data_IF_115712126532
#
_entry.id   IF_115712126532
#
_cell.length_a   1.000
_cell.length_b   1.000
_cell.length_c   1.000
_cell.angle_alpha   90.00
_cell.angle_beta   90.00
_cell.angle_gamma   90.00
#
_symmetry.space_group_name_H-M   'P 1'
#
loop_
_entity.id
_entity.type
_entity.pdbx_description
1 polymer ?
#
# COMPACT_ATOMS: atom_id res chain seq x y z
N UNK A 1 20.12 -13.97 -11.91
CA UNK A 1 18.96 -13.32 -11.27
C UNK A 1 18.89 -13.83 -10.03
N UNK A 2 18.27 -13.28 -9.23
CA UNK A 2 17.85 -14.48 -7.75
C UNK A 2 16.28 -14.03 -7.85
N UNK A 3 15.77 -15.52 -7.94
CA UNK A 3 14.11 -14.64 -8.17
C UNK A 3 13.63 -13.41 -6.73
N UNK A 4 14.01 -13.52 -5.52
CA UNK A 4 13.97 -12.54 -4.72
C UNK A 4 13.98 -10.87 -5.59
N UNK A 5 14.72 -11.14 -6.29
CA UNK A 5 15.05 -9.67 -6.88
C UNK A 5 13.68 -9.02 -7.60
N UNK A 6 12.84 -10.40 -8.46
CA UNK A 6 11.97 -10.04 -8.96
C UNK A 6 10.87 -9.56 -8.86
N UNK A 7 10.52 -10.08 -7.69
CA UNK A 7 9.60 -9.63 -6.45
C UNK A 7 9.98 -7.97 -5.72
N UNK A 8 11.32 -7.58 -5.15
CA UNK A 8 11.90 -6.53 -4.76
C UNK A 8 11.56 -5.46 -5.88
N UNK A 9 11.94 -5.88 -7.48
CA UNK A 9 11.56 -5.13 -8.19
C UNK A 9 10.41 -4.76 -8.21
N UNK A 10 9.32 -5.50 -8.47
CA UNK A 10 7.55 -5.35 -8.33
C UNK A 10 7.77 -4.53 -7.81
N UNK A 11 7.71 -4.10 -6.37
CA UNK A 11 7.11 -3.85 -5.25
C UNK A 11 7.72 -2.33 -5.35
N UNK A 12 9.08 -1.94 -5.87
CA UNK A 12 10.19 -0.40 -6.08
C UNK A 12 9.32 -0.06 -7.11
N UNK A 13 8.86 -1.00 -8.33
CA UNK A 13 8.03 -0.23 -9.32
C UNK A 13 6.84 0.34 -8.83
N UNK A 14 6.38 -0.48 -7.58
CA UNK A 14 5.16 0.06 -7.15
C UNK A 14 4.54 1.89 -6.22
N UNK A 15 6.48 2.11 -5.43
CA UNK A 15 6.88 2.40 -4.83
C UNK A 15 7.16 4.21 -6.05
N UNK A 16 7.67 3.93 -6.80
CA UNK A 16 7.63 4.87 -7.86
C UNK A 16 6.90 5.34 -8.66
N UNK A 17 6.18 4.25 -8.57
CA UNK A 17 4.52 4.68 -9.69
C UNK A 17 3.66 5.63 -8.87
N UNK A 18 3.76 5.53 -7.32
CA UNK A 18 3.27 6.14 -6.59
C UNK A 18 3.95 7.44 -6.51
N UNK A 19 5.20 7.91 -6.22
CA UNK A 19 5.69 8.74 -6.28
C UNK A 19 5.73 9.65 -7.16
N UNK A 20 5.63 9.10 -8.66
CA UNK A 20 5.01 9.60 -9.98
C UNK A 20 3.48 10.35 -9.66
N UNK A 21 2.78 9.20 -9.84
CA UNK A 21 1.22 9.68 -9.51
C UNK A 21 1.18 10.73 -8.59
N UNK A 22 1.45 10.77 -7.28
CA UNK A 22 1.04 11.63 -6.49
C UNK A 22 1.49 13.46 -6.73
N UNK A 23 2.67 13.41 -7.28
CA UNK A 23 3.45 14.58 -7.42
C UNK A 23 2.74 15.56 -7.95
N UNK A 24 3.32 16.74 -7.39
CA UNK A 24 2.17 18.35 -7.81
C UNK A 24 1.10 18.73 -6.95
N UNK A 25 0.34 16.98 -6.78
CA UNK A 25 -0.98 17.28 -6.31
C UNK A 25 -1.31 18.13 -4.66
N UNK A 26 -2.53 18.60 -4.81
CA UNK A 26 -2.78 19.34 -3.37
C UNK A 26 -3.40 18.49 -2.24
N UNK A 27 -3.99 19.08 -1.11
CA UNK A 27 -4.44 17.69 0.16
C UNK A 27 -5.86 17.85 -0.81
N UNK A 28 -6.53 18.91 -1.42
CA UNK A 28 -7.93 18.59 -2.20
C UNK A 28 -7.93 17.51 -3.33
N UNK A 29 -7.02 17.37 -4.23
CA UNK A 29 -6.77 16.65 -5.06
C UNK A 29 -6.49 15.04 -3.93
N UNK A 30 -5.86 14.53 -3.47
CA UNK A 30 -5.60 13.56 -2.66
C UNK A 30 -7.08 12.90 -2.10
N UNK A 31 -7.66 13.98 -1.64
CA UNK A 31 -9.59 13.63 -1.05
C UNK A 31 -10.47 13.46 -2.25
N UNK A 32 -10.22 14.12 -3.20
CA UNK A 32 -11.26 14.33 -4.01
C UNK A 32 -12.05 12.82 -4.96
N UNK A 33 -12.88 12.49 -4.66
CA UNK A 33 -13.95 11.31 -5.40
C UNK A 33 -14.26 11.55 -6.79
N UNK A 34 -14.20 11.09 -7.39
CA UNK A 34 -14.63 11.30 -8.76
C UNK A 34 -16.23 11.09 -8.73
N UNK A 35 -17.16 10.41 -7.84
CA UNK A 35 -18.51 9.91 -7.17
C UNK A 35 -18.42 9.56 -5.71
N UNK A 36 -19.53 9.55 -4.85
CA UNK A 36 -19.57 8.95 -4.16
C UNK A 36 -19.56 7.46 -3.30
N UNK A 37 -19.36 7.17 -4.56
CA UNK A 37 -19.19 5.36 -4.71
C UNK A 37 -17.64 5.01 -4.76
N UNK A 38 -16.82 6.01 -5.29
CA UNK A 38 -15.31 5.91 -5.48
C UNK A 38 -14.31 6.02 -4.35
N UNK A 39 -13.16 5.55 -4.75
CA UNK A 39 -11.92 5.78 -3.59
C UNK A 39 -11.15 7.40 -3.67
N UNK A 40 -11.04 8.07 -2.81
CA UNK A 40 -9.85 9.00 -3.38
C UNK A 40 -8.34 8.40 -3.71
N UNK A 41 -7.78 9.19 -4.13
CA UNK A 41 -6.10 8.62 -4.51
C UNK A 41 -5.42 8.35 -3.41
N UNK A 42 -5.63 9.53 -2.20
CA UNK A 42 -5.42 9.34 -0.63
C UNK A 42 -5.34 7.94 -0.56
N UNK A 43 -6.81 7.72 -0.26
CA UNK A 43 -7.00 6.62 0.42
C UNK A 43 -6.62 5.01 0.26
N UNK A 44 -6.42 5.48 -1.53
CA UNK A 44 -6.46 3.89 -1.77
C UNK A 44 -4.56 3.94 -1.79
N UNK A 45 -3.78 5.27 -1.82
CA UNK A 45 -2.73 4.82 -1.38
C UNK A 45 -1.90 4.16 0.24
N UNK A 46 -3.04 5.03 0.97
CA UNK A 46 -2.99 4.44 2.31
C UNK A 46 -3.10 3.11 2.34
N UNK A 47 -4.27 2.39 1.70
CA UNK A 47 -5.31 1.20 1.96
C UNK A 47 -4.03 0.17 1.11
N UNK A 48 -3.47 0.23 -0.04
CA UNK A 48 -2.49 -0.49 -0.37
C UNK A 48 -1.31 -0.86 0.77
N UNK A 49 -0.61 0.66 1.13
CA UNK A 49 -0.07 0.52 1.70
C UNK A 49 -0.02 -0.36 3.34
N UNK A 50 -1.12 -0.23 4.14
CA UNK A 50 -1.72 -0.71 5.46
C UNK A 50 -1.85 -2.43 4.60
N UNK A 51 -2.37 -2.49 3.20
CA UNK A 51 -2.10 -3.89 3.12
C UNK A 51 -0.91 -4.90 3.11
N UNK A 52 -0.18 -4.08 2.66
CA UNK A 52 1.45 -4.30 2.66
C UNK A 52 1.94 -4.45 4.22
N UNK A 53 1.76 -3.68 4.37
CA UNK A 53 2.43 -3.88 6.10
C UNK A 53 1.80 -4.78 7.31
N UNK A 54 0.49 -4.94 6.70
CA UNK A 54 -0.13 -5.64 7.61
C UNK A 54 0.35 -7.32 7.18
N UNK A 55 0.90 -7.33 5.63
CA UNK A 55 0.92 -8.35 5.06
C UNK A 55 2.46 -8.91 5.50
N UNK A 56 3.05 -8.42 5.29
CA UNK A 56 4.57 -8.61 5.84
C UNK A 56 4.62 -8.94 7.21
N UNK A 57 4.29 -7.52 8.28
CA UNK A 57 3.93 -8.08 9.79
C UNK A 57 3.32 -9.05 9.78
N UNK A 58 2.15 -9.91 9.48
CA UNK A 58 1.99 -11.29 9.36
C UNK A 58 2.63 -12.16 9.37
N UNK A 59 4.09 -12.67 8.09
CA UNK A 59 4.57 -13.52 7.38
C UNK A 59 5.78 -13.33 8.14
N UNK A 60 6.30 -12.27 8.57
CA UNK A 60 7.51 -12.14 10.02
C UNK A 60 7.29 -12.04 11.12
N UNK A 61 5.86 -12.07 11.71
CA UNK A 61 5.52 -12.33 12.92
C UNK A 61 5.90 -10.83 13.67
N UNK A 62 5.79 -10.29 13.57
CA UNK A 62 6.59 -8.82 13.91
C UNK A 62 5.33 -7.89 13.73
N UNK A 63 5.25 -6.95 14.71
CA UNK A 63 3.96 -5.96 14.94
C UNK A 63 4.46 -4.95 13.63
N UNK A 64 3.19 -4.05 12.83
CA UNK A 64 2.92 -3.71 11.67
C UNK A 64 3.54 -2.65 11.68
N UNK A 65 4.15 -1.40 10.90
CA UNK A 65 4.95 -0.03 11.15
C UNK A 65 4.15 0.75 11.69
N UNK A 66 2.37 0.50 11.12
CA UNK A 66 1.56 1.43 11.34
C UNK A 66 1.56 1.59 12.54
N UNK A 67 1.32 0.90 14.17
CA UNK A 67 1.72 0.78 15.20
C UNK A 67 3.16 1.21 15.77
N UNK A 68 4.51 0.23 15.31
CA UNK A 68 5.42 0.53 15.85
C UNK A 68 5.99 2.06 15.50
N UNK A 69 6.00 2.11 14.75
CA UNK A 69 6.65 3.92 14.31
C UNK A 69 5.78 4.50 14.21
N UNK A 70 4.50 4.78 15.05
CA UNK A 70 3.69 5.54 15.05
C UNK A 70 2.70 6.29 14.06
N UNK A 71 3.31 5.52 12.74
CA UNK A 71 2.54 6.17 11.72
C UNK A 71 0.76 6.69 11.85
N UNK A 72 0.23 5.68 12.36
CA UNK A 72 -1.35 6.11 12.81
C UNK A 72 -1.18 7.43 13.39
N UNK A 73 -0.80 7.77 14.00
CA UNK A 73 -0.97 9.18 14.93
C UNK A 73 -0.72 10.51 13.74
N UNK A 74 -0.03 9.97 12.60
CA UNK A 74 0.48 11.07 11.66
C UNK A 74 -0.28 10.73 10.98
N UNK A 75 -1.36 10.06 10.79
CA UNK A 75 -2.67 10.25 10.01
C UNK A 75 -4.03 10.03 10.61
N UNK A 76 -3.48 10.93 12.17
CA UNK A 76 -4.39 11.11 13.01
C UNK A 76 -5.64 10.00 13.33
N UNK A 77 -5.09 8.51 13.25
CA UNK A 77 -6.11 7.31 13.13
C UNK A 77 -5.82 6.61 14.44
N UNK A 78 -6.50 5.25 14.83
CA UNK A 78 -6.04 4.66 15.73
C UNK A 78 -5.72 3.89 15.74
N UNK A 79 -4.63 3.36 16.67
CA UNK A 79 -3.33 2.44 16.81
C UNK A 79 -4.14 0.65 16.50
N UNK A 80 -5.00 0.68 15.45
CA UNK A 80 -5.65 -0.52 14.78
C UNK A 80 -4.85 -1.40 13.96
N UNK A 81 -4.59 -2.43 14.50
CA UNK A 81 -3.82 -3.38 13.40
C UNK A 81 -5.11 -3.98 11.99
N UNK A 82 -6.46 -3.71 12.53
CA UNK A 82 -7.30 -4.37 11.92
C UNK A 82 -7.72 -3.19 10.76
N UNK A 83 -7.47 -2.06 10.85
CA UNK A 83 -7.96 -0.96 10.24
C UNK A 83 -6.90 -0.76 9.00
N UNK A 84 -7.59 -1.26 7.67
CA UNK A 84 -6.68 -1.44 6.76
C UNK A 84 -7.77 -0.99 5.37
N UNK A 85 -8.72 -0.61 5.69
CA UNK A 85 -9.47 -0.25 4.31
C UNK A 85 -10.37 -1.08 3.91
N UNK A 86 -10.13 -2.44 4.45
CA UNK A 86 -10.74 -3.52 3.64
C UNK A 86 -11.90 -3.51 4.75
N UNK A 87 -13.04 -3.68 3.84
CA UNK A 87 -14.85 -3.52 4.11
C UNK A 87 -14.97 -2.62 4.58
N UNK A 88 -14.25 -1.60 4.35
CA UNK A 88 -15.13 0.14 4.17
C UNK A 88 -16.35 0.59 3.02
N UNK A 89 -17.02 0.99 3.94
CA UNK A 89 -18.31 1.63 3.30
C UNK A 89 -18.05 3.23 3.13
N UNK A 90 -18.70 3.65 1.91
CA UNK A 90 -18.40 4.85 1.15
C UNK A 90 -18.25 5.87 2.29
N UNK A 91 -19.38 6.04 3.32
CA UNK A 91 -19.34 6.80 4.49
C UNK A 91 -17.86 6.30 5.26
N UNK A 92 -16.96 5.41 5.29
CA UNK A 92 -16.13 5.38 6.43
C UNK A 92 -14.55 5.64 5.04
N UNK A 93 -14.87 5.84 3.66
CA UNK A 93 -13.79 6.49 2.71
C UNK A 93 -14.15 7.82 2.99
N UNK A 94 -15.59 8.50 3.11
CA UNK A 94 -15.94 9.71 2.86
C UNK A 94 -15.02 10.53 4.08
N UNK A 95 -14.85 9.86 5.40
CA UNK A 95 -14.43 10.35 6.55
C UNK A 95 -13.26 10.39 6.57
N UNK A 96 -12.18 9.61 5.83
CA UNK A 96 -10.86 9.16 5.46
C UNK A 96 -10.44 10.75 4.94
N UNK A 97 -8.95 11.17 5.92
CA UNK A 97 -8.52 12.55 5.86
C UNK A 97 -7.13 12.49 5.33
N UNK A 98 -7.08 12.40 4.55
CA UNK A 98 -5.38 12.05 4.09
C UNK A 98 -4.47 13.01 5.02
N UNK A 99 -3.32 12.31 5.08
CA UNK A 99 -2.16 13.62 5.41
C UNK A 99 -1.51 14.32 4.17
N UNK A 100 -0.20 14.74 4.71
CA UNK A 100 0.35 15.22 3.18
C UNK A 100 1.12 14.04 2.45
N UNK A 101 1.39 14.49 1.15
CA UNK A 101 2.10 13.60 0.68
C UNK A 101 3.62 13.16 1.31
N UNK A 102 4.50 14.10 1.61
CA UNK A 102 5.12 13.43 2.59
C UNK A 102 5.01 12.70 3.23
N UNK A 103 3.82 12.80 4.10
CA UNK A 103 3.57 11.65 5.14
C UNK A 103 2.82 10.56 4.70
N UNK A 104 2.13 10.60 3.21
CA UNK A 104 1.68 9.38 2.52
C UNK A 104 2.93 8.48 1.63
N UNK A 105 3.57 9.20 1.65
CA UNK A 105 4.74 8.54 0.65
C UNK A 105 5.85 7.87 1.64
N UNK A 106 5.58 8.63 2.47
CA UNK A 106 7.22 8.06 3.91
C UNK A 106 7.00 6.96 4.54
N UNK A 107 5.43 6.87 4.75
CA UNK A 107 4.72 5.64 5.41
C UNK A 107 5.02 4.42 4.27
N UNK A 108 4.67 4.55 3.45
CA UNK A 108 4.95 3.77 1.71
C UNK A 108 6.25 3.07 1.41
N UNK A 109 7.55 4.33 1.66
CA UNK A 109 9.10 4.16 1.62
C UNK A 109 9.09 2.93 2.89
N UNK A 110 8.55 3.53 4.42
CA UNK A 110 9.21 2.57 5.56
C UNK A 110 8.53 1.39 5.28
N UNK A 111 7.56 1.21 4.96
CA UNK A 111 6.80 -0.07 4.28
C UNK A 111 7.55 -1.36 3.31
N UNK A 112 7.70 -0.39 2.32
CA UNK A 112 8.70 -0.96 1.11
C UNK A 112 9.99 -1.35 1.29
N UNK A 113 10.91 -0.54 2.12
CA UNK A 113 11.75 -0.68 3.01
C UNK A 113 12.29 -1.90 3.45
N UNK A 114 10.85 -2.37 4.46
CA UNK A 114 11.04 -3.37 5.47
C UNK A 114 10.54 -4.43 4.51
N UNK A 115 10.16 -4.31 3.28
CA UNK A 115 9.79 -5.44 2.67
C UNK A 115 10.87 -6.19 1.54
N UNK A 116 11.42 -5.38 1.31
CA UNK A 116 12.34 -5.48 0.58
C UNK A 116 13.63 -6.24 1.71
N UNK A 117 14.07 -5.76 2.95
CA UNK A 117 14.49 -6.45 3.47
C UNK A 117 14.24 -7.90 3.74
N UNK A 118 13.14 -8.21 3.92
CA UNK A 118 12.50 -9.30 4.23
C UNK A 118 12.29 -10.27 3.04
N UNK A 119 12.58 -9.35 1.90
CA UNK A 119 12.22 -10.72 0.65
C UNK A 119 13.98 -10.70 -0.03
N UNK A 120 14.61 -9.70 0.17
CA UNK A 120 16.27 -10.01 0.56
C UNK A 120 16.95 -11.55 1.06
N UNK A 121 16.35 -11.44 1.98
CA UNK A 121 16.28 -12.75 2.39
C UNK A 121 15.82 -14.13 2.71
N UNK A 122 14.65 -13.84 2.23
CA UNK A 122 13.62 -14.86 1.52
C UNK A 122 14.03 -16.15 1.33
N UNK A 123 14.14 -17.40 1.55
CA UNK A 123 14.29 -18.62 1.59
C UNK A 123 13.13 -19.36 0.57
N UNK A 124 13.45 -20.45 0.10
CA UNK A 124 12.64 -21.13 -1.04
C UNK A 124 11.76 -21.92 0.46
N UNK A 125 11.91 -22.40 1.18
CA UNK A 125 11.65 -23.36 2.28
C UNK A 125 10.61 -21.69 2.46
N UNK A 126 11.33 -21.11 3.37
CA UNK A 126 9.94 -20.10 4.22
C UNK A 126 9.17 -18.85 3.30
N UNK A 127 9.51 -19.13 1.61
CA UNK A 127 8.10 -18.87 0.85
C UNK A 127 6.92 -20.26 0.87
N UNK A 128 7.79 -21.30 1.10
CA UNK A 128 6.53 -22.53 1.20
C UNK A 128 5.80 -22.76 2.38
N UNK A 129 6.59 -22.01 3.49
CA UNK A 129 6.15 -21.88 5.32
C UNK A 129 4.35 -21.76 5.10
N UNK A 130 4.11 -22.77 5.55
CA UNK A 130 2.38 -22.77 6.04
C UNK A 130 1.71 -22.00 6.49
N UNK A 131 0.75 -20.65 6.28
CA UNK A 131 0.00 -20.21 7.35
C UNK A 131 -1.39 -20.95 7.67
N UNK A 132 -1.56 -20.85 8.66
CA UNK A 132 -3.32 -21.11 9.50
C UNK A 132 -4.20 -20.03 8.59
N UNK A 133 -4.48 -20.07 7.35
CA UNK A 133 -5.08 -19.31 6.61
C UNK A 133 -5.60 -19.62 5.83
N UNK A 134 -7.31 -19.60 5.62
CA UNK A 134 -8.28 -20.47 4.33
C UNK A 134 -7.58 -19.99 3.01
N UNK A 135 -7.29 -18.67 2.82
CA UNK A 135 -7.41 -17.69 1.61
C UNK A 135 -5.64 -17.64 1.57
N UNK A 136 -4.77 -17.84 2.14
CA UNK A 136 -3.54 -17.60 2.23
C UNK A 136 -2.85 -18.76 2.73
N UNK A 137 -2.77 -19.66 2.09
CA UNK A 137 -2.40 -20.69 2.69
C UNK A 137 -0.54 -20.84 3.20
N UNK A 138 -0.24 -19.79 2.26
CA UNK A 138 1.24 -20.11 2.12
C UNK A 138 2.17 -18.55 2.49
N UNK A 139 3.08 -18.53 2.60
CA UNK A 139 3.64 -16.95 2.69
C UNK A 139 3.73 -16.99 1.06
N UNK A 140 4.16 -17.62 0.25
CA UNK A 140 3.83 -16.85 -1.57
C UNK A 140 2.67 -16.30 -1.41
N UNK A 141 1.36 -17.21 -1.44
CA UNK A 141 0.23 -16.76 -1.68
C UNK A 141 -0.16 -15.20 -0.87
N UNK A 142 0.45 -15.31 0.27
CA UNK A 142 -0.16 -13.74 0.89
C UNK A 142 1.12 -12.52 0.29
N UNK A 143 1.69 -13.11 -0.11
CA UNK A 143 3.50 -11.97 -0.79
C UNK A 143 2.36 -11.56 -1.97
N UNK A 144 2.39 -12.67 -2.89
CA UNK A 144 1.52 -12.32 -4.65
C UNK A 144 0.42 -11.44 -4.26
N UNK A 145 -0.59 -11.85 -3.20
CA UNK A 145 -2.03 -11.29 -2.78
C UNK A 145 -1.29 -9.64 -2.80
N UNK A 146 -0.26 -9.64 -2.05
CA UNK A 146 0.13 -8.07 -0.98
C UNK A 146 0.33 -7.49 -2.77
N UNK A 147 1.61 -8.05 -3.50
CA UNK A 147 1.65 -7.13 -4.46
C UNK A 147 0.50 -7.14 -5.57
N UNK A 148 -0.57 -8.15 -5.58
CA UNK A 148 -1.82 -7.91 -7.03
C UNK A 148 -2.66 -7.27 -6.35
N UNK A 149 -2.57 -6.56 -5.03
CA UNK A 149 -3.14 -5.55 -4.43
C UNK A 149 -2.68 -4.16 -4.64
N UNK A 150 -1.57 -4.20 -4.56
CA UNK A 150 -0.77 -2.74 -4.87
C UNK A 150 -0.65 -2.74 -6.28
N UNK A 151 -0.31 -3.45 -6.71
CA UNK A 151 -0.32 -3.30 -8.81
C UNK A 151 -1.84 -2.44 -9.03
N UNK A 152 -3.08 -3.34 -8.62
CA UNK A 152 -4.12 -2.82 -8.58
C UNK A 152 -4.38 -1.62 -8.17
N UNK A 153 -4.46 -1.19 -6.98
CA UNK A 153 -4.99 0.19 -6.30
C UNK A 153 -3.70 1.50 -6.97
N UNK A 154 -2.36 1.05 -7.04
CA UNK A 154 -1.77 2.05 -8.06
C UNK A 154 -2.08 2.10 -9.67
N UNK A 155 -2.44 1.40 -10.04
CA UNK A 155 -3.60 1.44 -11.64
C UNK A 155 -4.76 2.21 -11.29
N UNK A 156 -5.20 2.14 -9.94
CA UNK A 156 -6.49 3.15 -9.65
C UNK A 156 -5.95 4.28 -9.67
N UNK A 157 -4.97 4.91 -8.76
CA UNK A 157 -4.63 6.05 -8.51
C UNK A 157 -4.08 7.11 -9.22
N UNK A 158 -3.58 6.30 -10.36
CA UNK A 158 -2.71 6.61 -12.28
C UNK A 158 -4.12 7.09 -12.58
N UNK A 159 -4.72 6.13 -13.06
CA UNK A 159 -6.40 6.58 -13.52
C UNK A 159 -7.05 7.71 -12.64
N UNK A 160 -7.26 8.31 -11.30
CA UNK A 160 -7.66 9.11 -11.11
C UNK A 160 -6.96 10.15 -11.12
N UNK A 161 -5.92 10.05 -10.99
CA UNK A 161 -5.22 11.11 -11.37
C UNK A 161 -4.93 11.39 -12.79
N UNK A 162 -5.06 10.87 -13.95
CA UNK A 162 -5.89 11.37 -15.22
C UNK A 162 -7.13 11.84 -15.61
N UNK A 163 -7.25 11.29 -14.88
CA UNK A 163 -8.80 11.99 -14.59
C UNK A 163 -9.11 13.19 -14.37
N UNK A 164 -8.59 13.58 -12.94
CA UNK A 164 -8.64 14.54 -12.67
C UNK A 164 -8.02 15.59 -13.03
N UNK A 165 -6.36 15.43 -13.93
CA UNK A 165 -5.45 16.67 -13.69
C UNK A 165 -4.85 16.29 -15.08
N UNK A 166 -5.90 15.42 -15.79
CA UNK A 166 -5.19 14.90 -17.49
C UNK A 166 -3.90 14.21 -17.57
N UNK A 167 -3.12 14.68 -18.93
CA UNK A 167 -1.98 13.86 -19.06
C UNK A 167 -0.68 14.63 -18.20
N UNK A 168 0.40 13.93 -18.33
CA UNK A 168 1.84 14.41 -18.01
C UNK A 168 2.08 13.95 -17.16
N UNK A 169 1.91 12.85 -16.13
CA UNK A 169 1.91 12.23 -14.53
C UNK A 169 2.80 11.10 -14.54
N UNK A 170 3.04 10.32 -16.15
CA UNK A 170 3.41 9.21 -16.24
C UNK A 170 4.51 9.59 -17.35
N UNK A 171 5.76 8.70 -17.25
CA UNK A 171 6.77 8.89 -18.30
C UNK A 171 6.11 7.51 -19.84
N UNK A 172 5.48 6.89 -19.37
CA UNK A 172 5.02 6.41 -20.90
C UNK A 172 3.87 6.64 -21.61
#
# INVERSE_FOLDING_TARGET
MKWQQVLIDSFERVAKGLEEALAGLSQNDLDERPHSDCNSMGWLTWHLTRGQDAAIAWVTGQQQLWIKDGWNARFNRAPSPSDTGFGHKSEDVAAFKSPDIDTLLGYHRAVFERSKQYLGNLSATELGRKLNHPVFPTVETRLVAALSDNLQHLGQVAYLRGLLKGKGWTSV
#
